data_IF_579857914666
#
_entry.id   IF_579857914666
#
_cell.length_a   1.000
_cell.length_b   1.000
_cell.length_c   1.000
_cell.angle_alpha   90.00
_cell.angle_beta   90.00
_cell.angle_gamma   90.00
#
_symmetry.space_group_name_H-M   'P 1'
#
loop_
_entity.id
_entity.type
_entity.pdbx_description
1 polymer ?
#
# COMPACT_ATOMS: atom_id res chain seq x y z
N UNK A 1 3.48 -26.98 3.19
CA UNK A 1 3.94 -26.07 2.15
C UNK A 1 3.78 -24.38 3.01
N UNK A 2 4.68 -23.76 2.96
CA UNK A 2 4.63 -22.25 3.65
C UNK A 2 4.52 -21.24 2.63
N UNK A 3 3.75 -20.20 2.16
CA UNK A 3 3.48 -19.73 1.52
C UNK A 3 4.93 -18.75 1.69
N UNK A 4 5.53 -18.09 0.61
CA UNK A 4 6.73 -17.21 0.79
C UNK A 4 5.41 -15.67 1.61
N UNK A 5 6.34 -14.81 2.36
CA UNK A 5 5.59 -13.83 2.78
C UNK A 5 4.90 -12.88 1.95
N UNK A 6 3.92 -11.90 2.69
CA UNK A 6 3.21 -11.09 1.14
C UNK A 6 2.98 -9.75 2.55
N UNK A 7 3.67 -8.90 1.64
CA UNK A 7 2.97 -7.15 2.46
C UNK A 7 2.20 -6.43 1.21
N UNK A 8 1.47 -5.74 2.22
CA UNK A 8 0.29 -4.97 1.18
C UNK A 8 1.10 -3.45 1.17
N UNK A 9 1.30 -2.84 0.15
CA UNK A 9 1.86 -1.34 0.46
C UNK A 9 0.93 -0.24 -0.32
N UNK A 10 0.17 0.54 0.72
CA UNK A 10 -0.29 1.77 0.35
C UNK A 10 0.45 2.56 -0.74
N UNK A 11 -0.32 3.50 -0.93
CA UNK A 11 -0.03 4.42 -1.77
C UNK A 11 1.37 5.34 -1.31
N UNK A 12 1.69 5.65 0.03
CA UNK A 12 2.01 6.44 0.89
C UNK A 12 3.49 5.82 0.82
N UNK A 13 3.61 4.19 1.38
CA UNK A 13 4.78 3.62 1.27
C UNK A 13 5.13 3.35 -0.45
N UNK A 14 4.69 3.20 -1.48
CA UNK A 14 4.89 3.07 -3.05
C UNK A 14 5.72 4.14 -3.16
N UNK A 15 5.47 5.59 -2.81
CA UNK A 15 5.87 6.61 -3.36
C UNK A 15 7.29 6.97 -2.53
N UNK A 16 7.42 6.09 -1.48
CA UNK A 16 8.99 6.37 -0.90
C UNK A 16 9.87 5.30 -1.72
N UNK A 17 9.21 4.55 -2.22
CA UNK A 17 10.24 3.57 -3.23
C UNK A 17 10.65 4.76 -4.90
N UNK A 18 9.78 5.72 -5.00
CA UNK A 18 9.95 6.45 -6.22
C UNK A 18 10.70 7.52 -5.76
N UNK A 19 10.64 7.99 -4.46
CA UNK A 19 11.51 9.51 -4.38
C UNK A 19 11.91 9.13 -3.05
N UNK A 20 13.20 9.85 -3.41
CA UNK A 20 13.99 9.38 -2.20
C UNK A 20 13.31 10.88 -1.02
N UNK A 21 13.15 9.60 0.23
CA UNK A 21 12.78 10.41 1.46
C UNK A 21 13.73 9.79 2.63
N UNK A 22 13.55 10.21 3.76
CA UNK A 22 14.38 9.71 5.01
C UNK A 22 14.20 8.57 5.38
N UNK A 23 12.53 7.91 5.34
CA UNK A 23 12.67 6.50 4.91
C UNK A 23 12.98 5.39 4.23
N UNK A 24 13.27 6.12 3.16
CA UNK A 24 13.43 5.15 2.04
C UNK A 24 14.29 3.99 2.22
N UNK A 25 15.33 4.35 2.55
CA UNK A 25 16.29 3.43 2.27
C UNK A 25 15.79 2.16 3.26
N UNK A 26 14.95 2.31 4.66
CA UNK A 26 14.63 1.72 5.51
C UNK A 26 13.92 0.80 5.11
N UNK A 27 12.40 1.57 4.48
CA UNK A 27 11.56 0.39 3.69
C UNK A 27 12.65 -0.52 2.65
N UNK A 28 13.42 -0.13 1.83
CA UNK A 28 14.02 -0.89 0.98
C UNK A 28 14.41 -2.42 1.55
N UNK A 29 15.46 -2.10 2.52
CA UNK A 29 15.98 -2.74 3.68
C UNK A 29 14.95 -3.89 4.14
N UNK A 30 13.75 -3.22 5.01
CA UNK A 30 12.30 -4.61 5.12
C UNK A 30 11.88 -4.98 3.86
N UNK A 31 11.68 -4.55 2.73
CA UNK A 31 11.26 -5.45 1.24
C UNK A 31 12.40 -5.97 0.88
N UNK A 32 13.62 -6.24 1.10
CA UNK A 32 14.51 -7.29 1.18
C UNK A 32 13.95 -8.78 1.54
N UNK A 33 13.80 -8.60 2.17
CA UNK A 33 13.30 -9.71 3.21
C UNK A 33 11.54 -9.92 3.08
N UNK A 34 11.13 -9.90 2.62
CA UNK A 34 9.53 -9.67 1.99
C UNK A 34 9.74 -9.20 0.44
N UNK A 35 10.00 -9.58 -0.03
CA UNK A 35 10.03 -9.42 -1.61
C UNK A 35 8.43 -9.18 -2.43
N UNK A 36 7.59 -10.45 -1.75
CA UNK A 36 6.37 -10.26 -2.63
C UNK A 36 5.60 -9.43 -2.25
N UNK A 37 4.94 -8.15 -2.80
CA UNK A 37 4.37 -7.02 -2.95
C UNK A 37 3.16 -6.68 -3.67
N UNK A 38 2.20 -6.55 -2.08
CA UNK A 38 0.93 -6.04 -2.93
C UNK A 38 0.31 -4.77 -2.66
N UNK A 39 -0.38 -4.43 -3.89
CA UNK A 39 -1.43 -3.11 -4.18
C UNK A 39 -2.95 -3.44 -4.69
N UNK A 40 -3.24 -2.44 -4.45
CA UNK A 40 -4.95 -1.98 -5.59
C UNK A 40 -4.22 -1.06 -6.61
N UNK A 41 -5.24 -1.13 -7.38
CA UNK A 41 -5.14 -0.84 -9.21
C UNK A 41 -5.45 1.34 -8.09
N UNK A 42 -6.12 1.33 -7.73
CA UNK A 42 -6.09 2.74 -6.52
C UNK A 42 -4.14 3.47 -6.60
N UNK A 43 -3.49 2.36 -6.53
CA UNK A 43 -2.08 3.33 -6.37
C UNK A 43 -1.76 3.79 -7.90
N UNK A 44 -2.19 3.03 -9.11
CA UNK A 44 -1.76 3.53 -10.47
C UNK A 44 -2.60 4.96 -10.13
N UNK A 45 -3.58 5.56 -10.01
CA UNK A 45 -3.84 7.30 -9.95
C UNK A 45 -2.63 7.52 -8.83
N UNK A 46 -3.00 7.60 -7.13
CA UNK A 46 -1.91 8.08 -6.36
C UNK A 46 -0.73 8.19 -6.27
N UNK A 47 -0.03 7.39 -6.78
CA UNK A 47 1.50 7.01 -6.92
C UNK A 47 1.67 8.34 -8.10
N UNK A 48 1.03 8.04 -9.10
CA UNK A 48 1.80 8.99 -10.10
C UNK A 48 1.24 10.46 -9.67
N UNK A 49 0.20 10.61 -9.09
CA UNK A 49 -0.30 12.00 -9.19
C UNK A 49 0.61 12.55 -7.85
N UNK A 50 0.86 11.61 -7.10
CA UNK A 50 1.93 12.16 -6.06
C UNK A 50 3.34 12.69 -6.49
N UNK A 51 4.04 11.76 -7.71
CA UNK A 51 4.50 12.16 -7.94
C UNK A 51 5.04 13.27 -9.38
N UNK A 52 3.92 13.22 -10.05
CA UNK A 52 3.70 14.53 -10.85
C UNK A 52 5.03 15.61 -10.64
N UNK A 53 4.55 16.42 -9.28
CA UNK A 53 5.92 17.20 -8.89
C UNK A 53 7.47 17.24 -9.14
N UNK A 54 7.85 16.07 -9.27
CA UNK A 54 9.23 15.93 -8.97
C UNK A 54 9.65 15.16 -10.76
N UNK A 55 9.06 15.82 -11.89
CA UNK A 55 9.28 15.39 -13.15
C UNK A 55 9.36 14.22 -13.67
N UNK A 56 9.62 14.08 -15.40
CA UNK A 56 9.69 12.85 -16.26
C UNK A 56 10.36 11.76 -15.66
N UNK A 57 11.46 11.94 -15.20
CA UNK A 57 12.15 10.76 -14.34
C UNK A 57 12.15 9.99 -13.35
N UNK A 58 10.83 11.10 -12.47
CA UNK A 58 9.74 10.19 -11.42
C UNK A 58 8.88 9.28 -11.55
N UNK A 59 8.45 9.88 -12.65
CA UNK A 59 7.09 9.21 -13.44
C UNK A 59 7.96 7.81 -14.15
N UNK A 60 8.51 8.26 -14.50
CA UNK A 60 9.27 6.53 -15.19
C UNK A 60 9.74 5.60 -14.11
N UNK A 61 10.03 5.68 -13.01
CA UNK A 61 10.16 5.67 -11.63
C UNK A 61 9.20 4.71 -10.92
N UNK A 62 8.09 5.70 -11.13
CA UNK A 62 6.97 5.51 -10.16
C UNK A 62 6.19 4.12 -11.41
N UNK A 63 5.96 4.13 -12.43
CA UNK A 63 5.63 2.82 -13.14
C UNK A 63 6.52 1.76 -13.17
N UNK A 64 7.89 1.67 -13.37
CA UNK A 64 8.66 0.95 -13.06
C UNK A 64 8.43 0.30 -11.69
N UNK A 65 7.96 1.16 -10.27
CA UNK A 65 7.33 0.74 -9.11
C UNK A 65 6.19 -0.13 -9.29
N UNK A 66 5.43 0.43 -9.70
CA UNK A 66 4.25 -0.45 -9.90
C UNK A 66 4.19 -1.59 -10.83
N UNK A 67 5.17 -1.39 -11.88
CA UNK A 67 4.61 -2.55 -12.73
C UNK A 67 5.53 -4.13 -11.85
N UNK A 68 6.49 -3.74 -10.12
CA UNK A 68 6.79 -4.63 -9.75
C UNK A 68 6.10 -5.00 -9.07
N UNK A 69 4.76 -4.60 -8.73
CA UNK A 69 3.96 -4.42 -7.39
C UNK A 69 2.54 -5.27 -8.00
N UNK A 70 2.34 -6.51 -7.43
CA UNK A 70 1.11 -7.08 -7.78
C UNK A 70 -0.17 -6.33 -7.40
N UNK A 71 -1.05 -5.86 -8.83
CA UNK A 71 -1.90 -4.66 -7.99
C UNK A 71 -3.38 -5.53 -8.50
N UNK A 72 -4.25 -5.59 -6.90
CA UNK A 72 -5.49 -6.06 -6.94
C UNK A 72 -6.81 -5.27 -7.42
N UNK A 73 -7.25 -5.85 -8.64
CA UNK A 73 -8.39 -5.16 -9.03
C UNK A 73 -9.35 -4.62 -7.87
N UNK A 74 -10.30 -3.21 -8.60
CA UNK A 74 -10.93 -2.27 -8.00
C UNK A 74 -12.48 -3.01 -8.31
N UNK A 75 -12.56 -4.56 -8.13
CA UNK A 75 -13.77 -5.24 -8.42
C UNK A 75 -14.76 -4.66 -7.51
N UNK A 76 -16.32 -5.16 -7.97
CA UNK A 76 -17.50 -4.82 -6.88
C UNK A 76 -17.56 -5.27 -5.56
N UNK A 77 -17.27 -6.46 -5.66
CA UNK A 77 -17.00 -7.27 -4.54
C UNK A 77 -15.66 -6.60 -3.78
N UNK A 78 -14.47 -5.86 -3.79
CA UNK A 78 -14.19 -4.97 -3.13
C UNK A 78 -14.60 -4.03 -2.59
N UNK A 79 -15.14 -3.20 -3.50
CA UNK A 79 -15.35 -1.45 -3.15
C UNK A 79 -16.67 -1.89 -2.33
N UNK A 80 -17.55 -2.69 -2.48
CA UNK A 80 -18.80 -2.88 -1.19
C UNK A 80 -18.30 -3.31 -0.32
N UNK A 81 -17.47 -3.79 -0.30
CA UNK A 81 -16.38 -4.22 1.15
C UNK A 81 -15.93 -3.51 1.64
N UNK A 82 -15.00 -2.14 0.78
CA UNK A 82 -14.65 -1.07 1.29
C UNK A 82 -15.94 0.05 1.73
N UNK A 83 -17.19 -0.07 0.93
CA UNK A 83 -18.19 0.77 1.28
C UNK A 83 -18.54 0.65 2.53
N UNK A 84 -18.35 -0.65 3.48
CA UNK A 84 -18.94 -0.86 4.33
C UNK A 84 -17.94 -0.92 5.55
N UNK A 85 -17.48 -0.45 5.26
CA UNK A 85 -15.62 -0.44 6.66
C UNK A 85 -16.29 0.87 7.17
N UNK A 86 -16.94 0.48 8.25
CA UNK A 86 -17.53 2.42 9.93
C UNK A 86 -16.51 1.78 10.63
N UNK A 87 -15.40 2.76 10.33
CA UNK A 87 -14.45 3.12 11.41
C UNK A 87 -14.68 4.42 11.30
N UNK A 88 -13.94 4.93 12.67
CA UNK A 88 -14.09 6.54 12.72
C UNK A 88 -12.79 7.37 12.41
N UNK A 89 -13.24 8.16 11.38
CA UNK A 89 -12.06 8.80 10.76
C UNK A 89 -11.56 8.81 9.66
N UNK A 90 -12.18 7.17 9.26
CA UNK A 90 -11.70 6.84 7.85
C UNK A 90 -12.23 7.07 6.68
N UNK A 91 -11.27 7.54 6.07
CA UNK A 91 -11.71 8.20 4.72
C UNK A 91 -12.07 7.03 3.50
N UNK A 92 -12.52 7.09 1.96
CA UNK A 92 -12.82 6.45 1.34
C UNK A 92 -11.95 5.50 0.72
N UNK A 93 -11.05 7.03 0.65
CA UNK A 93 -9.59 6.24 -0.35
C UNK A 93 -9.14 5.02 0.53
N UNK A 94 -8.76 5.19 2.01
CA UNK A 94 -8.19 4.55 2.77
C UNK A 94 -8.92 3.36 3.06
N UNK A 95 -10.42 3.33 3.02
CA UNK A 95 -11.42 2.21 2.89
C UNK A 95 -11.00 1.18 1.96
N UNK A 96 -10.79 1.65 0.76
CA UNK A 96 -10.41 0.74 -0.53
C UNK A 96 -9.05 0.16 -0.37
N UNK A 97 -8.16 0.97 0.70
CA UNK A 97 -6.94 0.24 0.71
C UNK A 97 -7.15 -0.73 1.95
N UNK A 98 -7.51 -0.67 2.67
CA UNK A 98 -8.35 -1.65 4.09
C UNK A 98 -8.78 -2.97 3.54
N UNK A 99 -9.58 -3.09 2.91
CA UNK A 99 -10.30 -3.48 2.01
C UNK A 99 -9.58 -4.75 0.81
N UNK A 100 -9.00 -3.96 0.28
CA UNK A 100 -8.19 -4.74 -0.38
C UNK A 100 -7.03 -5.36 0.44
N UNK A 101 -6.22 -4.74 1.05
CA UNK A 101 -5.60 -5.67 2.17
C UNK A 101 -6.09 -7.08 2.67
N UNK A 102 -7.27 -6.74 3.00
CA UNK A 102 -7.93 -8.05 3.45
C UNK A 102 -8.57 -8.59 2.86
N UNK A 103 -8.62 -8.52 1.23
CA UNK A 103 -8.93 -9.07 0.59
C UNK A 103 -7.72 -10.06 0.18
N UNK A 104 -6.41 -9.86 0.21
CA UNK A 104 -5.23 -10.81 0.17
C UNK A 104 -5.30 -12.04 0.97
N UNK A 105 -5.76 -11.44 1.72
CA UNK A 105 -5.49 -12.48 2.93
C UNK A 105 -4.40 -12.55 3.88
N UNK A 106 -3.90 -13.63 4.20
CA UNK A 106 -2.54 -13.54 5.44
C UNK A 106 -1.79 -12.45 4.88
N UNK A 107 -1.74 -11.71 5.45
CA UNK A 107 -0.55 -10.37 5.58
C UNK A 107 0.68 -10.98 6.26
N UNK A 108 1.95 -10.25 6.04
CA UNK A 108 2.30 -10.15 7.22
C UNK A 108 2.36 -8.84 7.50
N UNK A 109 2.53 -7.82 6.68
CA UNK A 109 2.18 -6.62 7.42
C UNK A 109 1.40 -5.66 6.07
N UNK A 110 0.33 -4.53 6.90
CA UNK A 110 0.50 -3.75 5.79
C UNK A 110 1.45 -2.32 6.07
N UNK A 111 2.02 -2.00 4.84
CA UNK A 111 2.88 -0.89 5.56
C UNK A 111 2.63 0.49 4.70
N UNK A 112 2.63 1.22 5.67
CA UNK A 112 1.96 2.59 5.41
C UNK A 112 2.74 3.05 6.09
N UNK A 113 2.69 4.68 5.82
CA UNK A 113 3.38 5.73 6.65
C UNK A 113 1.99 7.26 6.91
N UNK A 114 0.53 6.69 6.60
CA UNK A 114 -0.35 7.49 6.90
C UNK A 114 -1.15 6.51 8.22
N UNK A 115 -0.74 7.55 9.06
CA UNK A 115 -1.35 7.02 10.44
C UNK A 115 -2.53 6.62 10.89
N UNK A 116 -3.67 7.68 10.00
CA UNK A 116 -4.90 7.05 9.86
C UNK A 116 -5.09 5.81 9.42
N UNK A 117 -4.64 5.66 8.40
CA UNK A 117 -4.98 3.82 7.74
C UNK A 117 -4.21 2.85 8.85
N UNK A 118 -3.10 3.44 9.30
CA UNK A 118 -2.21 2.33 10.67
C UNK A 118 -2.86 2.41 11.94
N UNK A 119 -3.87 3.35 11.91
CA UNK A 119 -5.03 3.17 13.26
C UNK A 119 -6.43 2.11 12.99
N UNK A 120 -6.67 2.58 11.62
CA UNK A 120 -7.88 1.67 11.04
C UNK A 120 -7.52 0.04 11.08
N UNK A 121 -6.26 -0.15 10.46
CA UNK A 121 -5.47 -1.56 10.34
C UNK A 121 -5.33 -2.32 11.81
N UNK A 122 -4.98 -1.58 12.94
CA UNK A 122 -4.73 -1.57 14.29
C UNK A 122 -6.36 -2.55 14.53
N UNK A 123 -7.35 -1.36 14.41
CA UNK A 123 -8.55 -1.31 14.43
C UNK A 123 -9.12 -3.13 14.50
N UNK A 124 -8.93 -3.15 13.06
CA UNK A 124 -9.21 -4.47 12.88
C UNK A 124 -7.93 -5.78 12.82
N UNK A 125 -7.59 -5.71 13.61
CA UNK A 125 -6.51 -6.63 13.98
C UNK A 125 -5.30 -6.95 12.98
N UNK A 126 -4.91 -6.05 12.01
CA UNK A 126 -4.01 -6.18 10.79
C UNK A 126 -2.71 -5.89 11.48
N UNK A 127 -1.11 -6.41 11.19
CA UNK A 127 -0.49 -5.94 11.55
C UNK A 127 0.28 -4.68 10.85
N UNK A 128 0.28 -3.27 11.11
CA UNK A 128 1.28 -2.78 10.35
C UNK A 128 2.63 -2.35 10.55
N UNK A 129 2.92 -1.52 9.81
CA UNK A 129 4.57 -1.13 9.94
C UNK A 129 5.20 0.03 8.75
N UNK A 130 5.75 0.54 9.25
CA UNK A 130 6.50 2.11 9.01
C UNK A 130 7.91 1.78 8.80
N UNK A 131 8.48 1.22 8.06
CA UNK A 131 10.28 1.52 8.20
C UNK A 131 10.43 2.86 8.85
N UNK A 132 11.32 3.11 8.97
CA UNK A 132 11.80 3.95 9.52
C UNK A 132 13.36 3.66 10.12
#
# INVERSE_FOLDING_TARGET
MSADPVVYLDSSALVKLVVREPESAALRSYLRSTPNRVSCTLARVEVLRAVLPQGAGARIRARQVLERTSLLALDDTLLDAAGTLDLPGLRSLDAIHLAAAQAVGPLRALVTYDRRLAEAAESLGLEHVAPA
#
